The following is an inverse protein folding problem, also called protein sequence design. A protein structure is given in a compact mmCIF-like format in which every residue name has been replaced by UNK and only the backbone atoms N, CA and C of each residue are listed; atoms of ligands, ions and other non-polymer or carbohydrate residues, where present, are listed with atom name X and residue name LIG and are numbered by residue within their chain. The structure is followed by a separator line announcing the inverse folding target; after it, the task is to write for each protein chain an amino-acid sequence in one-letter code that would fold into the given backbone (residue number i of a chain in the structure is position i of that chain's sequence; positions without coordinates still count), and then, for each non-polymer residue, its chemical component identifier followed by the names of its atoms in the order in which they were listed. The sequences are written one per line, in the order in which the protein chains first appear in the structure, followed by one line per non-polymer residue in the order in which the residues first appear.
data_IF_367814489030
#
_entry.id   IF_367814489030
#
_cell.length_a   1.000
_cell.length_b   1.000
_cell.length_c   1.000
_cell.angle_alpha   90.00
_cell.angle_beta   90.00
_cell.angle_gamma   90.00
#
_symmetry.space_group_name_H-M   'P 1'
#
loop_
_entity.id
_entity.type
_entity.pdbx_description
1 polymer ?
#
# COMPACT_ATOMS: atom_id res chain seq x y z
N UNK A 1 -12.19 6.34 6.76
CA UNK A 1 -13.37 5.64 7.60
C UNK A 1 -12.73 5.62 8.90
N UNK A 2 -13.59 5.89 10.01
CA UNK A 2 -13.41 5.32 11.15
C UNK A 2 -15.24 4.79 12.06
N UNK A 3 -14.87 3.82 13.03
CA UNK A 3 -16.54 3.92 13.62
C UNK A 3 -16.22 4.76 14.70
N UNK A 4 -17.55 4.77 15.63
CA UNK A 4 -17.77 5.08 16.65
C UNK A 4 -16.88 4.43 17.71
N UNK A 5 -16.44 4.42 19.52
CA UNK A 5 -15.72 4.07 19.99
C UNK A 5 -16.74 2.87 21.15
N UNK A 6 -16.39 1.72 20.41
CA UNK A 6 -17.02 0.37 20.75
C UNK A 6 -17.79 -0.03 19.82
N UNK A 7 -18.06 0.68 19.11
CA UNK A 7 -19.32 0.24 17.41
C UNK A 7 -18.07 -0.47 16.27
N UNK A 8 -17.26 -1.38 16.60
CA UNK A 8 -16.60 -1.99 15.24
C UNK A 8 -17.47 -2.29 14.02
N UNK A 9 -16.71 -2.10 13.20
CA UNK A 9 -17.84 -2.71 11.99
C UNK A 9 -17.08 -4.69 12.21
N UNK A 10 -17.88 -5.59 12.29
CA UNK A 10 -18.13 -6.92 12.57
C UNK A 10 -17.13 -7.57 11.17
N UNK A 11 -15.88 -8.51 11.07
CA UNK A 11 -15.45 -8.99 10.47
C UNK A 11 -15.64 -9.80 9.78
N UNK A 12 -17.33 -10.78 10.12
CA UNK A 12 -17.93 -11.75 10.20
C UNK A 12 -17.13 -13.12 9.67
N UNK A 13 -16.80 -14.09 9.67
CA UNK A 13 -15.82 -14.87 9.29
C UNK A 13 -14.48 -14.95 8.74
N UNK A 14 -13.75 -13.70 9.58
CA UNK A 14 -12.60 -13.17 9.15
C UNK A 14 -12.21 -14.65 10.23
N UNK A 15 -10.90 -15.30 9.71
CA UNK A 15 -9.63 -15.68 10.35
C UNK A 15 -8.61 -15.02 10.73
N UNK A 16 -8.14 -14.55 10.50
CA UNK A 16 -7.43 -13.04 10.45
C UNK A 16 -7.46 -12.03 10.29
N UNK A 17 -6.50 -10.67 10.92
CA UNK A 17 -6.61 -9.21 10.45
C UNK A 17 -6.29 -9.35 8.90
N UNK A 18 -5.25 -9.85 8.09
CA UNK A 18 -5.35 -9.78 6.90
C UNK A 18 -6.66 -10.10 5.77
N UNK A 19 -7.03 -10.97 6.24
CA UNK A 19 -8.30 -11.55 6.10
C UNK A 19 -9.93 -10.86 6.42
N UNK A 20 -9.80 -10.11 7.49
CA UNK A 20 -10.87 -8.96 7.80
C UNK A 20 -10.57 -7.69 7.00
N UNK A 21 -9.13 -7.83 6.84
CA UNK A 21 -8.82 -6.24 5.89
C UNK A 21 -9.12 -6.43 5.02
N UNK A 22 -9.15 -7.09 4.17
CA UNK A 22 -8.96 -7.28 2.60
C UNK A 22 -10.72 -7.92 2.33
N UNK A 23 -11.51 -8.33 2.85
CA UNK A 23 -12.71 -7.84 3.24
C UNK A 23 -13.30 -6.94 3.23
N UNK A 24 -13.27 -6.02 4.30
CA UNK A 24 -13.55 -5.04 4.18
C UNK A 24 -12.74 -3.93 2.98
N UNK A 25 -11.78 -4.05 2.76
CA UNK A 25 -11.69 -2.81 1.61
C UNK A 25 -12.51 -3.31 0.01
N UNK A 26 -12.54 -4.81 -0.03
CA UNK A 26 -13.27 -5.44 -1.03
C UNK A 26 -15.10 -4.66 -0.92
N UNK A 27 -15.21 -4.68 -0.16
CA UNK A 27 -16.91 -4.97 0.13
C UNK A 27 -16.68 -2.63 0.59
N UNK A 28 -15.80 -2.11 0.14
CA UNK A 28 -15.87 -0.83 0.37
C UNK A 28 -14.97 -0.03 -0.90
N UNK A 29 -14.74 -1.10 -1.64
CA UNK A 29 -13.80 -0.76 -2.95
C UNK A 29 -13.68 0.71 -3.96
N UNK A 30 -15.05 0.71 -4.16
CA UNK A 30 -15.86 1.99 -5.21
C UNK A 30 -15.33 3.51 -3.96
N UNK A 31 -15.48 3.24 -2.57
CA UNK A 31 -15.25 4.52 -2.06
C UNK A 31 -13.91 4.58 -1.39
N UNK A 32 -12.86 3.98 -1.79
CA UNK A 32 -11.56 4.20 -2.04
C UNK A 32 -10.92 4.06 -3.13
N UNK A 33 -12.01 4.15 -4.33
CA UNK A 33 -11.74 4.97 -5.46
C UNK A 33 -10.91 3.36 -6.12
N UNK A 34 -11.17 2.41 -5.72
CA UNK A 34 -10.84 1.18 -6.37
C UNK A 34 -11.34 0.59 -7.08
N UNK A 35 -11.03 0.22 -8.59
CA UNK A 35 -12.00 -0.71 -9.06
C UNK A 35 -12.17 -2.33 -9.15
N UNK A 36 -11.12 -2.80 -9.08
CA UNK A 36 -10.73 -4.63 -7.91
C UNK A 36 -10.41 -4.86 -6.82
N UNK A 37 -10.14 -4.51 -5.53
CA UNK A 37 -9.54 -4.09 -4.39
C UNK A 37 -8.58 -5.40 -4.48
N UNK A 38 -9.34 -6.72 -5.05
CA UNK A 38 -8.92 -8.14 -5.06
C UNK A 38 -7.52 -8.15 -5.97
N UNK A 39 -7.46 -7.31 -6.98
CA UNK A 39 -6.53 -7.36 -8.11
C UNK A 39 -5.58 -6.07 -7.67
N UNK A 40 -6.24 -5.27 -7.30
CA UNK A 40 -5.22 -3.78 -7.01
C UNK A 40 -4.39 -3.64 -5.50
N UNK A 41 -5.21 -4.80 -4.82
CA UNK A 41 -4.07 -4.66 -3.36
C UNK A 41 -3.50 -5.75 -2.86
N UNK A 42 -2.41 -5.89 -2.16
CA UNK A 42 -1.30 -6.81 -1.72
C UNK A 42 -1.19 -6.35 0.14
N UNK A 43 -1.70 -7.03 0.82
CA UNK A 43 -0.92 -7.02 2.06
C UNK A 43 0.24 -6.84 2.14
N UNK A 44 1.15 -5.74 2.18
CA UNK A 44 2.50 -5.68 2.29
C UNK A 44 3.08 -6.29 4.39
N UNK A 45 2.08 -5.54 5.20
CA UNK A 45 2.35 -5.56 6.40
C UNK A 45 1.38 -6.08 7.71
N UNK A 46 2.09 -6.62 8.51
CA UNK A 46 0.70 -6.72 9.78
C UNK A 46 1.07 -6.45 11.02
N UNK A 47 1.32 -5.46 11.88
CA UNK A 47 1.78 -5.06 12.51
C UNK A 47 0.98 -5.54 13.77
N UNK A 48 1.45 -5.95 14.96
CA UNK A 48 0.77 -6.61 16.09
C UNK A 48 0.73 -5.41 17.11
N UNK A 49 -0.05 -5.01 17.80
CA UNK A 49 -0.31 -3.71 18.62
C UNK A 49 -1.01 -4.16 19.84
N UNK A 50 -0.76 -3.47 20.84
CA UNK A 50 -1.48 -3.66 22.18
C UNK A 50 -2.94 -3.92 22.27
N UNK A 51 -3.13 -4.88 23.48
CA UNK A 51 -4.62 -5.51 23.75
C UNK A 51 -5.39 -6.11 22.33
N UNK A 52 -4.34 -7.07 21.70
CA UNK A 52 -4.69 -8.01 20.41
C UNK A 52 -5.11 -7.55 19.38
N UNK A 53 -4.98 -5.90 19.11
CA UNK A 53 -5.01 -5.12 18.05
C UNK A 53 -4.31 -5.52 16.86
N UNK A 54 -4.82 -4.88 15.58
CA UNK A 54 -3.60 -4.95 14.68
C UNK A 54 -3.79 -4.25 13.63
N UNK A 55 -2.37 -3.64 12.97
CA UNK A 55 -2.80 -2.55 11.76
C UNK A 55 -2.23 -3.52 10.47
N UNK A 56 -3.38 -3.42 9.33
CA UNK A 56 -2.85 -3.92 8.00
C UNK A 56 -2.24 -3.06 7.14
N UNK A 57 -0.95 -3.14 6.45
CA UNK A 57 -1.20 -2.34 5.83
C UNK A 57 -1.06 -3.05 4.30
N UNK A 58 -1.67 -1.75 3.28
CA UNK A 58 -2.30 -2.61 1.91
C UNK A 58 -1.80 -1.62 0.85
N UNK A 59 -0.90 -2.37 0.03
CA UNK A 59 -0.17 -1.76 -1.07
C UNK A 59 -0.88 -1.64 -2.37
N UNK A 60 -0.95 -0.66 -3.03
CA UNK A 60 -1.90 -0.25 -4.01
C UNK A 60 -0.40 -1.53 -5.20
N UNK A 61 -0.89 -1.66 -6.26
CA UNK A 61 -0.76 -2.23 -7.75
C UNK A 61 -1.47 -2.25 -8.38
N UNK A 62 -1.08 -1.22 -9.70
CA UNK A 62 -1.04 -1.44 -11.13
C UNK A 62 -0.35 -2.74 -11.73
N UNK A 63 -1.12 -3.27 -12.23
CA UNK A 63 -0.55 -4.80 -13.28
C UNK A 63 0.40 -5.07 -12.43
N UNK A 64 0.88 -5.22 -11.05
CA UNK A 64 1.22 -5.83 -10.60
C UNK A 64 2.83 -5.01 -9.83
N UNK A 65 2.79 -3.64 -10.51
CA UNK A 65 3.91 -2.83 -9.78
C UNK A 65 3.19 -2.38 -9.03
N UNK A 66 4.08 -2.10 -7.78
CA UNK A 66 3.62 -1.08 -6.49
C UNK A 66 3.64 0.40 -6.63
N UNK A 67 2.35 0.96 -6.22
CA UNK A 67 2.35 2.24 -6.63
C UNK A 67 2.51 3.35 -5.58
N UNK A 68 3.86 3.95 -5.90
CA UNK A 68 4.36 4.70 -4.89
C UNK A 68 3.43 5.90 -4.17
N UNK A 69 2.63 5.76 -2.60
CA UNK A 69 2.10 6.39 -1.95
C UNK A 69 1.02 5.89 -1.94
N UNK A 70 0.43 5.01 -2.85
CA UNK A 70 -1.09 4.10 -2.99
C UNK A 70 -0.99 3.10 -1.82
N UNK A 71 -1.78 3.32 -0.97
CA UNK A 71 -2.06 2.38 0.47
C UNK A 71 -2.97 3.02 1.34
N UNK A 72 -3.75 1.74 1.56
CA UNK A 72 -4.56 1.85 3.01
C UNK A 72 -4.05 0.98 3.96
N UNK A 73 -4.47 1.67 4.98
CA UNK A 73 -4.47 0.99 6.23
C UNK A 73 -5.59 0.64 7.06
N UNK A 74 -5.58 -0.45 7.69
CA UNK A 74 -6.74 -1.59 8.54
C UNK A 74 -6.43 -1.56 9.40
N UNK A 75 -7.35 -0.98 10.46
CA UNK A 75 -7.20 -1.35 11.89
C UNK A 75 -8.06 -2.04 12.73
N UNK A 76 -7.79 -2.85 13.41
CA UNK A 76 -8.80 -4.05 13.75
C UNK A 76 -8.39 -4.22 14.86
N UNK A 77 -9.85 -4.75 15.81
CA UNK A 77 -9.60 -5.19 17.27
C UNK A 77 -9.23 -6.52 17.72
N UNK A 78 -9.15 -6.95 18.84
CA UNK A 78 -8.49 -8.22 19.42
C UNK A 78 -9.39 -9.24 18.48
N UNK A 79 -10.86 -9.30 18.38
CA UNK A 79 -11.60 -10.20 16.95
C UNK A 79 -11.68 -10.54 16.29
N UNK A 80 -10.49 -8.92 15.48
CA UNK A 80 -10.65 -8.91 14.29
C UNK A 80 -11.59 -8.05 13.39
N UNK A 81 -12.04 -7.47 14.42
CA UNK A 81 -13.06 -6.45 13.77
C UNK A 81 -12.83 -5.00 13.16
N UNK A 82 -13.53 -4.25 12.36
CA UNK A 82 -12.70 -3.23 11.85
C UNK A 82 -13.03 -1.99 12.79
N UNK A 83 -12.05 -0.97 12.98
CA UNK A 83 -11.79 -0.13 13.34
C UNK A 83 -11.70 0.83 12.60
N UNK A 84 -10.59 0.76 11.54
CA UNK A 84 -10.84 2.30 11.02
C UNK A 84 -10.24 1.95 9.79
N UNK A 85 -10.32 2.72 8.47
CA UNK A 85 -9.65 2.40 7.40
C UNK A 85 -9.32 4.02 6.97
N UNK A 86 -7.85 3.67 6.63
CA UNK A 86 -7.40 5.16 5.88
C UNK A 86 -6.12 5.21 4.54
N UNK A 87 -5.78 6.29 3.95
CA UNK A 87 -5.26 5.96 3.46
C UNK A 87 -5.46 6.29 1.89
N UNK A 88 -4.66 6.53 0.82
CA UNK A 88 -4.91 7.05 -0.57
C UNK A 88 -4.44 6.10 -1.49
N UNK A 89 -5.59 5.53 -3.08
CA UNK A 89 -5.15 4.78 -4.06
C UNK A 89 -4.96 6.05 -4.93
N UNK A 90 -3.99 6.32 -5.63
CA UNK A 90 -4.06 6.73 -7.11
C UNK A 90 -5.41 6.14 -8.28
N UNK A 91 -6.16 7.11 -8.64
CA UNK A 91 -7.01 6.38 -10.37
C UNK A 91 -5.73 6.39 -11.26
N UNK A 92 -5.95 5.16 -11.82
CA UNK A 92 -4.82 4.65 -12.97
C UNK A 92 -5.51 3.81 -13.61
N UNK A 93 -6.25 4.40 -14.55
CA UNK A 93 -7.01 3.78 -16.17
C UNK A 93 -6.10 2.95 -16.73
N UNK A 94 -5.23 3.34 -17.61
CA UNK A 94 -4.77 2.96 -19.00
C UNK A 94 -3.09 3.61 -19.00
N UNK A 95 -2.41 2.98 -17.88
CA UNK A 95 -1.22 2.71 -18.17
C UNK A 95 -0.51 1.89 -18.60
N UNK A 96 0.67 1.49 -19.53
CA UNK A 96 1.59 0.51 -19.78
C UNK A 96 2.81 0.24 -18.39
N UNK A 97 2.96 -0.38 -18.33
CA UNK A 97 4.14 -0.70 -17.10
C UNK A 97 5.37 -1.29 -17.86
N UNK A 98 4.92 -1.46 -19.15
CA UNK A 98 6.32 -1.89 -19.71
C UNK A 98 7.64 -1.11 -20.10
N UNK A 99 9.14 -1.08 -19.55
CA UNK A 99 9.93 -0.25 -19.11
C UNK A 99 10.76 -0.22 -20.55
N UNK A 100 10.36 1.32 -20.74
CA UNK A 100 11.77 1.37 -22.39
C UNK A 100 12.31 1.02 -22.26
N UNK A 101 13.29 1.22 -20.99
CA UNK A 101 14.94 1.33 -20.51
C UNK A 101 14.85 -0.09 -19.77
N UNK A 102 16.18 -0.65 -19.74
CA UNK A 102 16.67 -1.37 -18.84
C UNK A 102 16.74 -0.73 -17.31
N UNK A 103 17.04 -1.70 -16.25
CA UNK A 103 17.45 -1.24 -15.06
C UNK A 103 18.57 -0.65 -14.64
N UNK A 104 19.67 -1.01 -15.16
CA UNK A 104 20.98 -0.63 -15.68
C UNK A 104 20.84 0.61 -15.69
N UNK A 105 20.35 0.95 -17.18
CA UNK A 105 20.54 2.25 -17.59
C UNK A 105 19.27 3.58 -17.25
N UNK A 106 18.50 3.27 -16.35
CA UNK A 106 17.86 3.81 -15.43
C UNK A 106 18.69 4.13 -14.31
N UNK A 107 19.18 3.22 -13.76
CA UNK A 107 20.61 3.88 -12.45
C UNK A 107 21.75 4.22 -12.72
N UNK A 108 21.90 4.27 -13.83
CA UNK A 108 22.91 4.59 -14.46
C UNK A 108 22.76 6.54 -14.48
N UNK A 109 22.13 6.59 -15.28
CA UNK A 109 21.17 7.82 -15.45
C UNK A 109 20.43 8.80 -13.89
N UNK A 110 20.08 8.30 -13.65
CA UNK A 110 19.86 8.91 -12.01
C UNK A 110 21.23 8.97 -11.00
N UNK A 111 22.21 8.09 -11.20
CA UNK A 111 23.48 8.37 -10.50
C UNK A 111 24.41 9.97 -11.46
N UNK A 112 24.05 9.93 -12.85
CA UNK A 112 24.70 10.85 -13.36
C UNK A 112 23.82 12.35 -13.22
N UNK A 113 22.38 12.22 -13.10
CA UNK A 113 21.82 13.22 -12.12
C UNK A 113 21.92 13.80 -10.84
N UNK A 114 22.13 12.83 -10.06
CA UNK A 114 22.56 13.11 -8.18
C UNK A 114 23.83 13.95 -8.71
N UNK A 115 25.30 13.44 -9.26
CA UNK A 115 26.23 13.97 -9.25
C UNK A 115 26.26 15.00 -10.05
N UNK A 116 25.48 15.57 -10.93
CA UNK A 116 25.20 16.74 -11.52
C UNK A 116 24.95 17.52 -10.25
N UNK A 117 23.62 17.19 -9.41
CA UNK A 117 23.12 17.99 -8.30
C UNK A 117 23.78 18.35 -7.20
N UNK A 118 24.75 16.72 -7.26
CA UNK A 118 25.70 17.26 -5.21
C UNK A 118 26.70 17.23 -5.95
N UNK A 119 27.73 18.38 -6.27
CA UNK A 119 28.75 18.54 -7.17
C UNK A 119 30.08 18.38 -5.93
N UNK A 120 29.87 17.94 -4.67
CA UNK A 120 30.33 18.00 -3.49
C UNK A 120 30.75 15.98 -3.24
N UNK A 121 29.80 15.15 -3.68
CA UNK A 121 30.09 14.10 -3.63
C UNK A 121 30.31 13.90 -5.13
N UNK A 122 31.06 12.40 -4.87
CA UNK A 122 31.91 11.81 -5.93
C UNK A 122 30.67 10.98 -6.72
N UNK A 123 30.47 11.17 -8.19
CA UNK A 123 29.92 9.76 -8.28
C UNK A 123 30.39 8.14 -8.24
N UNK A 124 31.32 8.01 -7.76
CA UNK A 124 31.79 6.98 -7.71
C UNK A 124 31.31 6.76 -6.36
N UNK A 125 30.76 7.19 -5.55
CA UNK A 125 30.33 7.36 -4.09
C UNK A 125 28.51 7.03 -4.22
N UNK A 126 28.03 7.72 -5.37
CA UNK A 126 26.62 7.61 -5.46
C UNK A 126 26.33 5.82 -6.37
N UNK A 127 25.19 5.09 -4.92
CA UNK A 127 24.88 3.80 -5.88
C UNK A 127 23.37 4.16 -5.28
N UNK A 128 22.63 3.26 -6.19
CA UNK A 128 21.16 2.76 -5.54
C UNK A 128 20.77 2.03 -4.72
#
# INVERSE_FOLDING_TARGET
MGTEPGEPIPATGAASAPAAARAFVDENAKAFGLGDATRELRVEETDRLTKGRSSVRLQQLHRGVPVIAGELVVNVDAREDVLSASGEVAPIDRLDVTPKVSAAAAEATAVDVAAKAHRDVPRASLHA
#
